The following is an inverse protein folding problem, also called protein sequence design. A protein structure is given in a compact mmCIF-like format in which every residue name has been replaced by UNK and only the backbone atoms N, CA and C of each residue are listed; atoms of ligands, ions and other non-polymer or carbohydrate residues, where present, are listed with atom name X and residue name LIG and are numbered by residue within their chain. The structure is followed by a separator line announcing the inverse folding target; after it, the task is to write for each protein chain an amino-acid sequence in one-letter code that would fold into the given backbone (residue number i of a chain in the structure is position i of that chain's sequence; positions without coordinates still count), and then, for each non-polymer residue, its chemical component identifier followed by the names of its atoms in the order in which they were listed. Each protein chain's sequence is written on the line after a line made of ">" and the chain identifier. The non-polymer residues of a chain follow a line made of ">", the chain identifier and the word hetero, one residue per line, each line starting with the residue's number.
data_IF_462059478986
#
_entry.id   IF_462059478986
#
_cell.length_a   1.000
_cell.length_b   1.000
_cell.length_c   1.000
_cell.angle_alpha   90.00
_cell.angle_beta   90.00
_cell.angle_gamma   90.00
#
_symmetry.space_group_name_H-M   'P 1'
#
loop_
_entity.id
_entity.type
_entity.pdbx_description
1 polymer ?
#
# COMPACT_ATOMS: atom_id res chain seq x y z
N UNK A 1 -1.07 -20.04 43.97
CA UNK A 1 -1.34 -18.57 43.90
C UNK A 1 -2.37 -18.21 43.32
N UNK A 2 -3.66 -18.02 43.15
CA UNK A 2 -4.51 -17.75 41.49
C UNK A 2 -3.88 -16.24 41.67
N UNK A 3 -3.68 -16.28 40.16
CA UNK A 3 -3.43 -14.82 39.10
C UNK A 3 -4.72 -14.10 39.39
N UNK A 4 -4.50 -13.18 40.15
CA UNK A 4 -5.63 -11.69 39.78
C UNK A 4 -4.72 -10.46 38.92
N UNK A 5 -6.17 -10.87 38.07
CA UNK A 5 -6.42 -9.99 37.01
C UNK A 5 -6.78 -8.55 36.93
N UNK A 6 -6.13 -7.50 36.90
CA UNK A 6 -6.21 -6.07 37.89
C UNK A 6 -6.92 -5.53 36.69
N UNK A 7 -7.14 -5.93 35.45
CA UNK A 7 -7.63 -5.28 34.15
C UNK A 7 -7.57 -6.59 32.69
N UNK A 8 -8.91 -7.15 32.41
CA UNK A 8 -9.03 -7.61 31.44
C UNK A 8 -9.38 -6.42 29.76
N UNK A 9 -8.81 -6.73 28.86
CA UNK A 9 -9.53 -6.61 27.88
C UNK A 9 -10.96 -7.11 27.30
N UNK A 10 -12.21 -6.35 26.98
CA UNK A 10 -13.10 -6.60 26.57
C UNK A 10 -12.91 -6.82 25.26
N UNK A 11 -12.28 -8.08 24.44
CA UNK A 11 -12.35 -8.40 23.02
C UNK A 11 -13.74 -8.78 23.17
N UNK A 12 -14.22 -7.95 21.27
CA UNK A 12 -15.51 -7.95 20.81
C UNK A 12 -14.61 -6.87 19.43
N UNK A 13 -14.30 -7.59 18.77
CA UNK A 13 -14.61 -7.88 16.63
C UNK A 13 -15.08 -9.09 16.73
N UNK A 14 -16.36 -9.23 16.91
CA UNK A 14 -17.08 -10.53 16.56
C UNK A 14 -18.31 -9.92 15.58
N UNK A 15 -19.36 -8.37 16.33
CA UNK A 15 -20.57 -8.72 16.09
C UNK A 15 -21.09 -8.66 14.44
N UNK A 16 -20.20 -8.66 13.93
CA UNK A 16 -20.64 -7.90 12.39
C UNK A 16 -19.67 -8.66 11.42
N UNK A 17 -18.82 -9.48 12.17
CA UNK A 17 -17.58 -10.07 11.09
C UNK A 17 -17.97 -11.41 10.02
N UNK A 18 -18.87 -12.26 10.08
CA UNK A 18 -19.93 -12.90 9.41
C UNK A 18 -20.50 -12.39 8.00
N UNK A 19 -21.26 -11.25 8.51
CA UNK A 19 -21.82 -10.71 7.74
C UNK A 19 -20.74 -9.62 6.86
N UNK A 20 -19.79 -8.94 7.23
CA UNK A 20 -18.56 -8.37 6.17
C UNK A 20 -18.02 -8.49 5.32
N UNK A 21 -17.59 -10.38 6.25
CA UNK A 21 -16.94 -11.65 5.33
C UNK A 21 -17.45 -11.81 4.22
N UNK A 22 -18.86 -11.97 4.29
CA UNK A 22 -19.69 -12.61 3.27
C UNK A 22 -19.59 -11.73 1.92
N UNK A 23 -20.11 -10.80 2.47
CA UNK A 23 -19.96 -9.11 1.23
C UNK A 23 -18.74 -9.15 0.72
N UNK A 24 -17.45 -9.23 1.70
CA UNK A 24 -16.34 -8.96 1.19
C UNK A 24 -15.95 -9.92 0.05
N UNK A 25 -16.50 -11.54 0.58
CA UNK A 25 -16.37 -12.61 -0.25
C UNK A 25 -16.84 -12.17 -1.72
N UNK A 26 -18.28 -11.91 -1.79
CA UNK A 26 -19.14 -11.92 -3.15
C UNK A 26 -18.46 -10.46 -3.83
N UNK A 27 -18.00 -9.45 -3.58
CA UNK A 27 -17.41 -8.66 -4.11
C UNK A 27 -16.02 -9.15 -4.65
N UNK A 28 -15.33 -9.85 -3.98
CA UNK A 28 -14.02 -10.36 -4.68
C UNK A 28 -14.29 -11.86 -5.40
N UNK A 29 -15.04 -12.56 -5.03
CA UNK A 29 -15.63 -13.38 -6.42
C UNK A 29 -16.13 -12.76 -7.94
N UNK A 30 -16.70 -11.84 -7.70
CA UNK A 30 -17.13 -10.94 -8.60
C UNK A 30 -16.00 -10.60 -9.41
N UNK A 31 -15.41 -9.70 -8.55
CA UNK A 31 -13.90 -9.03 -9.01
C UNK A 31 -13.20 -10.36 -9.84
N UNK A 32 -13.22 -11.31 -9.17
CA UNK A 32 -12.17 -12.43 -9.92
C UNK A 32 -12.86 -12.70 -11.38
N UNK A 33 -14.17 -12.71 -11.38
CA UNK A 33 -14.84 -12.99 -12.81
C UNK A 33 -14.43 -11.89 -13.98
N UNK A 34 -14.86 -10.32 -13.54
CA UNK A 34 -15.56 -9.51 -13.93
C UNK A 34 -13.95 -8.24 -14.14
N UNK A 35 -13.01 -9.21 -13.46
CA UNK A 35 -11.81 -7.84 -13.16
C UNK A 35 -12.00 -6.57 -13.29
N UNK A 36 -11.53 -5.96 -14.04
CA UNK A 36 -11.70 -4.48 -14.35
C UNK A 36 -12.88 -3.38 -13.99
N UNK A 37 -13.78 -4.21 -15.14
CA UNK A 37 -15.28 -3.60 -14.99
C UNK A 37 -15.92 -4.15 -13.21
N UNK A 38 -15.66 -4.85 -12.65
CA UNK A 38 -16.06 -5.32 -11.40
C UNK A 38 -15.54 -4.31 -10.41
N UNK A 39 -14.49 -3.76 -10.60
CA UNK A 39 -13.81 -2.75 -9.56
C UNK A 39 -14.11 -1.61 -10.06
N UNK A 40 -14.26 -0.90 -11.12
CA UNK A 40 -14.90 0.09 -11.57
C UNK A 40 -16.48 0.08 -11.17
N UNK A 41 -17.39 -0.56 -11.02
CA UNK A 41 -18.63 -0.70 -10.89
C UNK A 41 -18.52 -0.31 -9.24
N UNK A 42 -17.18 -1.72 -8.54
CA UNK A 42 -17.61 -1.20 -6.80
C UNK A 42 -17.18 0.23 -6.52
N UNK A 43 -16.06 0.77 -7.32
CA UNK A 43 -15.35 2.18 -7.04
C UNK A 43 -16.52 3.29 -7.52
N UNK A 44 -17.58 2.79 -8.23
CA UNK A 44 -18.88 3.75 -8.49
C UNK A 44 -19.61 3.57 -7.36
N UNK A 45 -19.89 2.50 -7.25
CA UNK A 45 -20.87 2.30 -5.77
C UNK A 45 -20.72 2.52 -4.36
N UNK A 46 -19.19 2.75 -4.15
CA UNK A 46 -18.72 3.07 -3.05
C UNK A 46 -18.34 4.36 -2.66
N UNK A 47 -17.12 5.01 -3.70
CA UNK A 47 -16.78 5.83 -3.84
C UNK A 47 -16.97 6.93 -4.69
N UNK A 48 -18.43 6.55 -5.08
CA UNK A 48 -19.05 7.35 -6.39
C UNK A 48 -18.18 8.12 -7.13
N UNK A 49 -17.02 7.56 -7.85
CA UNK A 49 -15.74 7.70 -8.62
C UNK A 49 -16.02 7.37 -10.03
N UNK A 50 -15.92 8.09 -11.11
CA UNK A 50 -15.92 7.60 -12.51
C UNK A 50 -14.77 7.88 -12.95
N UNK A 51 -13.69 8.43 -12.22
CA UNK A 51 -12.62 9.26 -13.58
C UNK A 51 -11.69 8.10 -13.75
N UNK A 52 -10.37 8.68 -13.78
CA UNK A 52 -9.23 8.07 -13.97
C UNK A 52 -8.44 6.65 -12.86
N UNK A 53 -8.87 5.28 -13.02
CA UNK A 53 -8.06 4.89 -11.95
C UNK A 53 -7.45 4.59 -11.74
N UNK A 54 -6.01 4.40 -13.06
CA UNK A 54 -4.86 5.39 -12.82
C UNK A 54 -4.26 6.66 -12.98
N UNK A 55 -3.41 7.06 -12.23
CA UNK A 55 -3.40 8.41 -11.96
C UNK A 55 -2.54 8.71 -13.11
N UNK A 56 -2.97 9.68 -14.24
CA UNK A 56 -1.86 9.94 -15.15
C UNK A 56 -0.55 11.02 -14.47
N UNK A 57 0.34 10.72 -15.67
CA UNK A 57 1.36 11.76 -15.00
C UNK A 57 1.07 13.38 -15.37
N UNK A 58 0.60 13.38 -16.05
CA UNK A 58 -0.04 14.99 -15.90
C UNK A 58 -1.30 15.16 -15.00
N UNK A 59 -2.04 14.32 -14.35
CA UNK A 59 -2.72 14.64 -13.26
C UNK A 59 -1.64 14.17 -11.73
N UNK A 60 -0.71 13.55 -11.71
CA UNK A 60 0.39 13.74 -10.57
C UNK A 60 0.96 14.57 -10.87
N UNK A 61 1.13 15.76 -11.64
CA UNK A 61 1.44 16.98 -11.79
C UNK A 61 0.54 18.33 -11.06
N UNK A 62 -0.52 17.85 -11.67
CA UNK A 62 -1.60 18.87 -11.49
C UNK A 62 -1.60 18.45 -9.90
N UNK A 63 -1.49 17.78 -9.37
CA UNK A 63 -1.45 17.44 -7.92
C UNK A 63 -0.35 18.02 -6.92
N UNK A 64 0.56 18.10 -7.76
CA UNK A 64 1.71 18.23 -6.94
C UNK A 64 1.41 19.73 -6.79
N UNK A 65 1.19 20.56 -7.82
CA UNK A 65 1.00 22.10 -8.06
C UNK A 65 0.09 22.60 -7.01
N UNK A 66 -1.29 21.73 -6.49
CA UNK A 66 -2.19 21.92 -5.40
C UNK A 66 -1.80 21.69 -3.91
N UNK A 67 -0.50 21.19 -3.62
CA UNK A 67 -0.06 20.91 -2.60
C UNK A 67 0.61 22.30 -2.45
N UNK A 68 0.39 22.72 -0.97
CA UNK A 68 1.61 24.17 -0.52
C UNK A 68 2.68 23.91 -0.08
N UNK A 69 3.46 24.79 0.06
CA UNK A 69 4.90 24.19 -0.01
C UNK A 69 5.55 23.87 1.53
N UNK A 70 4.79 24.20 2.60
CA UNK A 70 5.00 23.89 4.05
C UNK A 70 4.97 22.31 3.54
N UNK A 71 3.72 22.13 3.24
CA UNK A 71 3.44 20.44 2.95
C UNK A 71 4.35 19.71 2.10
N UNK A 72 4.90 20.24 1.01
CA UNK A 72 6.00 19.64 0.58
C UNK A 72 7.26 20.00 1.30
N UNK A 73 7.82 20.37 2.24
CA UNK A 73 9.04 20.62 2.88
C UNK A 73 8.76 19.63 3.64
N UNK A 74 7.68 19.26 4.83
CA UNK A 74 6.99 18.64 5.74
C UNK A 74 7.50 17.43 5.05
N UNK A 75 6.56 16.79 4.04
CA UNK A 75 6.76 15.55 3.47
C UNK A 75 8.33 15.11 2.78
N UNK A 76 9.08 15.90 2.11
CA UNK A 76 10.07 15.63 1.78
C UNK A 76 11.74 15.20 3.03
N UNK A 77 11.18 16.58 4.19
CA UNK A 77 11.59 15.99 5.40
C UNK A 77 12.09 14.82 5.82
N UNK A 78 10.38 14.33 6.03
CA UNK A 78 10.00 13.44 6.25
C UNK A 78 10.41 11.82 6.00
N UNK A 79 10.42 12.22 4.90
CA UNK A 79 10.74 11.27 3.34
C UNK A 79 12.35 10.82 4.04
N UNK A 80 13.17 11.94 3.87
CA UNK A 80 14.38 11.54 3.72
C UNK A 80 15.18 11.44 5.42
N UNK A 81 14.45 11.04 6.33
CA UNK A 81 14.43 10.39 8.03
C UNK A 81 14.34 8.96 7.57
N UNK A 82 13.12 8.89 7.19
CA UNK A 82 13.13 7.50 7.29
C UNK A 82 13.60 7.02 5.72
N UNK A 83 13.92 7.14 4.80
CA UNK A 83 14.52 6.66 3.66
C UNK A 83 15.74 6.42 4.48
N UNK A 84 16.67 7.59 4.91
CA UNK A 84 18.26 7.14 5.24
C UNK A 84 18.11 6.06 6.71
N UNK A 85 17.01 6.28 7.44
CA UNK A 85 17.19 4.58 8.56
C UNK A 85 16.51 3.34 7.70
N UNK A 86 16.03 3.21 6.55
CA UNK A 86 15.45 1.97 6.43
C UNK A 86 17.16 1.52 5.52
N UNK A 87 17.35 2.43 5.09
CA UNK A 87 19.21 2.12 4.23
C UNK A 87 20.10 1.41 5.36
N UNK A 88 19.89 2.08 6.65
CA UNK A 88 20.55 1.70 7.70
C UNK A 88 20.18 0.17 8.11
N UNK A 89 18.81 0.04 8.55
CA UNK A 89 18.26 -1.62 8.42
C UNK A 89 18.88 -2.61 7.73
N UNK A 90 18.50 -1.41 6.01
CA UNK A 90 18.69 -2.65 5.00
C UNK A 90 20.52 -2.95 4.88
N UNK A 91 21.16 -2.04 5.51
CA UNK A 91 22.53 -2.53 5.32
C UNK A 91 23.18 -3.33 6.63
N UNK A 92 22.36 -3.46 7.82
CA UNK A 92 22.25 -4.49 9.12
C UNK A 92 22.21 -5.78 8.90
N UNK A 93 21.16 -5.72 7.57
CA UNK A 93 20.60 -7.40 7.34
C UNK A 93 21.34 -7.76 5.83
N UNK A 94 21.50 -7.22 5.33
CA UNK A 94 22.49 -7.11 3.81
C UNK A 94 23.69 -7.46 4.28
N UNK A 95 23.65 -9.27 4.75
CA UNK A 95 25.44 -9.50 4.77
C UNK A 95 25.02 -10.85 4.05
N UNK A 96 24.77 -10.89 2.59
CA UNK A 96 24.66 -12.27 1.67
C UNK A 96 26.01 -13.04 1.96
N UNK A 97 26.03 -14.10 2.09
CA UNK A 97 27.33 -15.36 2.58
C UNK A 97 26.85 -16.60 1.88
N UNK A 98 27.90 -17.43 1.61
CA UNK A 98 28.27 -18.70 1.05
C UNK A 98 29.02 -19.12 1.99
N UNK A 99 29.24 -20.41 2.40
CA UNK A 99 30.19 -20.58 3.29
C UNK A 99 30.42 -22.33 2.79
N UNK A 100 31.24 -22.97 3.03
CA UNK A 100 31.27 -24.19 2.54
C UNK A 100 31.44 -25.18 3.98
N UNK A 101 30.74 -25.93 4.48
CA UNK A 101 30.34 -26.41 5.80
C UNK A 101 30.90 -27.75 5.83
N UNK A 102 31.20 -28.70 4.99
CA UNK A 102 31.74 -29.97 4.38
C UNK A 102 32.50 -30.03 3.25
N UNK A 103 33.50 -30.75 2.32
CA UNK A 103 34.35 -31.01 1.52
C UNK A 103 32.71 -31.23 0.58
N UNK A 104 32.91 -30.25 -0.72
CA UNK A 104 30.98 -29.99 -1.70
C UNK A 104 30.02 -29.44 -1.15
N UNK A 105 30.38 -29.53 0.20
CA UNK A 105 28.94 -28.55 0.64
C UNK A 105 28.85 -27.61 0.83
N UNK A 106 27.88 -26.29 0.17
CA UNK A 106 27.32 -24.73 0.33
C UNK A 106 26.75 -24.80 1.25
N UNK A 107 26.41 -24.09 2.08
CA UNK A 107 25.40 -23.14 2.27
C UNK A 107 25.49 -21.58 3.04
N UNK A 108 24.40 -21.24 2.65
CA UNK A 108 24.38 -19.37 2.15
C UNK A 108 22.81 -18.54 2.56
N UNK A 109 23.02 -17.49 3.02
CA UNK A 109 21.87 -16.66 2.80
C UNK A 109 21.87 -15.69 2.11
N UNK A 110 20.92 -15.15 1.51
CA UNK A 110 21.00 -13.89 0.82
C UNK A 110 19.64 -13.42 0.78
N UNK A 111 19.33 -11.74 0.92
CA UNK A 111 18.22 -11.27 0.85
C UNK A 111 18.15 -10.70 -0.39
N UNK A 112 16.17 -11.20 -0.96
CA UNK A 112 15.83 -11.11 -2.11
C UNK A 112 14.74 -9.92 -2.22
N UNK A 113 14.40 -9.08 -2.47
CA UNK A 113 13.57 -8.57 -2.73
C UNK A 113 12.12 -9.06 -3.56
N UNK A 114 10.94 -8.31 -2.86
CA UNK A 114 9.68 -8.64 -3.78
C UNK A 114 9.64 -8.32 -5.27
N UNK A 115 9.20 -8.72 -6.07
CA UNK A 115 8.99 -8.36 -7.54
C UNK A 115 7.90 -6.60 -7.36
N UNK A 116 6.67 -7.19 -6.70
CA UNK A 116 6.18 -6.54 -7.05
C UNK A 116 5.13 -6.27 -5.53
N UNK A 117 5.10 -5.32 -4.95
CA UNK A 117 4.79 -4.56 -3.69
C UNK A 117 3.27 -3.71 -3.90
N UNK A 118 2.01 -4.10 -3.46
CA UNK A 118 1.23 -3.17 -3.00
C UNK A 118 0.75 -2.20 -1.73
N UNK A 119 1.09 -1.02 -2.01
CA UNK A 119 0.58 -0.10 -0.70
C UNK A 119 -0.83 0.39 -0.65
N UNK A 120 -1.73 0.27 0.15
CA UNK A 120 -3.20 0.44 0.26
C UNK A 120 -2.55 1.52 1.28
N UNK A 121 -2.82 2.72 1.15
CA UNK A 121 -3.05 3.95 1.98
C UNK A 121 -4.81 4.56 2.19
N UNK A 122 -5.09 4.47 3.29
CA UNK A 122 -6.23 5.25 3.63
C UNK A 122 -6.26 6.63 3.01
N UNK A 123 -7.52 7.12 3.13
CA UNK A 123 -8.23 7.83 2.42
C UNK A 123 -9.39 8.23 3.76
N UNK A 124 -10.30 9.10 3.21
CA UNK A 124 -11.48 10.03 4.14
C UNK A 124 -11.47 10.93 4.74
N UNK A 125 -11.89 11.11 5.83
CA UNK A 125 -11.65 12.56 6.65
C UNK A 125 -10.45 13.17 6.71
N UNK A 126 -9.32 12.76 6.97
CA UNK A 126 -7.56 13.08 7.23
C UNK A 126 -7.14 11.99 5.52
N UNK A 127 -6.31 13.03 5.37
CA UNK A 127 -5.59 12.67 4.51
C UNK A 127 -3.69 11.92 4.92
N UNK A 128 -3.70 10.45 4.75
CA UNK A 128 -2.86 9.47 5.28
C UNK A 128 -1.54 10.07 4.58
N UNK A 129 -0.99 10.98 4.74
CA UNK A 129 0.64 11.39 3.50
C UNK A 129 1.19 10.27 4.44
N UNK A 130 1.67 10.51 5.89
CA UNK A 130 2.78 9.68 6.32
C UNK A 130 2.72 7.98 6.15
N UNK A 131 1.53 7.88 6.12
CA UNK A 131 1.41 6.32 5.73
C UNK A 131 2.10 6.02 4.37
N UNK A 132 1.62 6.88 3.30
CA UNK A 132 2.32 7.21 1.92
C UNK A 132 3.84 6.48 2.04
N UNK A 133 4.26 7.87 2.51
CA UNK A 133 6.34 7.34 2.88
C UNK A 133 6.37 6.43 3.82
N UNK A 134 5.59 5.87 4.66
CA UNK A 134 6.01 4.56 5.78
C UNK A 134 5.92 3.24 5.24
N UNK A 135 5.10 3.44 3.66
CA UNK A 135 4.99 1.89 2.82
C UNK A 135 5.66 2.25 1.94
N UNK A 136 6.13 3.23 1.05
CA UNK A 136 6.46 2.78 -0.12
C UNK A 136 7.95 3.25 0.28
N UNK A 137 8.62 4.31 0.95
CA UNK A 137 10.01 4.34 0.94
C UNK A 137 10.65 2.99 1.26
N UNK A 138 10.47 2.12 2.49
CA UNK A 138 10.69 1.31 2.90
C UNK A 138 11.32 -0.24 1.65
N UNK A 139 10.14 -0.06 1.23
CA UNK A 139 9.84 -1.43 -0.69
C UNK A 139 10.83 -0.48 -1.76
N UNK A 140 11.04 0.95 -1.82
CA UNK A 140 12.16 1.56 -2.87
C UNK A 140 13.49 1.14 -2.45
N UNK A 141 13.30 1.12 -0.65
CA UNK A 141 14.96 1.20 -0.72
C UNK A 141 15.23 -0.14 -0.26
N UNK A 142 14.19 -1.31 -0.25
CA UNK A 142 14.81 -2.42 -0.16
C UNK A 142 14.99 -3.42 -1.88
N UNK A 143 14.73 -2.01 -2.84
CA UNK A 143 14.74 -2.69 -4.34
C UNK A 143 13.19 -2.73 -4.91
N UNK A 144 12.36 -3.46 -4.33
CA UNK A 144 11.72 -3.63 -5.28
C UNK A 144 11.15 -3.03 -6.42
N UNK A 145 10.95 -4.19 -7.18
CA UNK A 145 11.19 -3.39 -8.83
C UNK A 145 9.99 -2.21 -9.28
N UNK A 146 8.54 -3.36 -8.67
CA UNK A 146 7.07 -2.25 -9.27
C UNK A 146 6.47 -1.84 -7.55
N UNK A 147 6.32 -0.90 -7.37
CA UNK A 147 5.45 -0.41 -6.26
C UNK A 147 4.08 0.01 -6.67
N UNK A 148 3.22 -0.46 -6.74
CA UNK A 148 1.88 0.15 -6.50
C UNK A 148 1.08 0.63 -5.47
N UNK A 149 0.89 2.00 -5.57
CA UNK A 149 0.31 2.67 -4.61
C UNK A 149 -1.40 2.41 -4.78
N UNK A 150 -2.25 2.21 -3.91
CA UNK A 150 -3.17 2.71 -4.07
C UNK A 150 -4.28 3.67 -3.04
N UNK A 151 -5.16 4.49 -3.48
CA UNK A 151 -5.74 5.57 -2.31
C UNK A 151 -7.11 5.35 -2.23
N UNK A 152 -8.28 5.71 -1.66
CA UNK A 152 -9.49 6.00 -2.33
C UNK A 152 -9.86 7.57 -2.95
N UNK A 153 -10.08 7.66 -3.96
CA UNK A 153 -10.79 9.42 -4.33
C UNK A 153 -11.14 9.62 -3.34
N UNK A 154 -10.75 11.04 -3.22
CA UNK A 154 -11.03 11.78 -2.12
C UNK A 154 -12.59 12.90 -2.47
N UNK A 155 -12.71 12.87 -4.09
CA UNK A 155 -13.79 13.68 -4.59
C UNK A 155 -13.29 13.40 -6.31
N UNK A 156 -14.08 13.82 -7.03
CA UNK A 156 -14.19 13.35 -8.50
C UNK A 156 -12.85 13.57 -9.26
N UNK A 157 -11.98 14.75 -8.64
CA UNK A 157 -10.56 14.92 -9.23
C UNK A 157 -9.52 13.51 -8.40
N UNK A 158 -10.23 12.48 -8.23
CA UNK A 158 -9.34 11.67 -7.19
C UNK A 158 -8.93 11.51 -5.72
N UNK A 159 -7.63 11.09 -5.80
CA UNK A 159 -7.18 10.79 -4.54
C UNK A 159 -6.58 11.99 -4.23
N UNK A 160 -6.45 12.35 -2.82
CA UNK A 160 -5.54 13.28 -1.97
C UNK A 160 -4.72 14.33 -2.45
N UNK A 161 -4.81 15.10 -3.03
CA UNK A 161 -3.07 15.87 -3.84
C UNK A 161 -1.75 15.63 -3.08
N UNK A 162 -1.97 15.38 -1.88
CA UNK A 162 -0.53 15.74 -0.81
C UNK A 162 -0.58 13.43 -0.56
N UNK A 163 -1.25 12.93 -1.02
CA UNK A 163 -1.23 11.77 -0.82
C UNK A 163 -0.49 11.19 -1.95
N UNK A 164 -0.77 11.84 -3.46
CA UNK A 164 -0.05 11.35 -4.92
C UNK A 164 1.18 12.22 -4.57
N UNK A 165 1.17 13.11 -4.09
CA UNK A 165 2.71 13.72 -4.04
C UNK A 165 3.98 13.01 -3.35
N UNK A 166 3.17 12.44 -1.97
CA UNK A 166 3.76 11.72 -1.45
C UNK A 166 4.32 10.16 -1.68
N UNK A 167 3.27 9.40 -2.55
CA UNK A 167 3.53 8.75 -2.85
C UNK A 167 4.77 8.57 -4.12
N UNK A 168 4.57 10.09 -5.17
CA UNK A 168 5.60 9.84 -6.46
C UNK A 168 6.94 10.26 -5.52
N UNK A 169 6.66 11.04 -4.63
CA UNK A 169 8.32 11.76 -4.46
C UNK A 169 8.81 10.32 -3.40
N UNK A 170 8.13 9.17 -3.06
CA UNK A 170 8.69 8.22 -2.58
C UNK A 170 9.08 6.72 -3.67
N UNK A 171 8.80 7.17 -4.81
CA UNK A 171 8.71 6.53 -5.58
C UNK A 171 8.17 4.97 -6.12
N UNK A 172 6.49 5.01 -6.05
CA UNK A 172 5.75 4.71 -6.85
C UNK A 172 5.99 4.50 -8.00
N UNK A 173 5.58 3.38 -8.23
CA UNK A 173 6.11 3.28 -9.78
C UNK A 173 4.32 3.81 -10.77
N UNK A 174 3.18 3.25 -9.88
CA UNK A 174 1.55 3.42 -10.40
C UNK A 174 0.93 3.61 -9.08
N UNK A 175 0.18 4.91 -9.39
CA UNK A 175 -0.68 5.32 -8.38
C UNK A 175 -2.14 5.04 -8.84
N UNK A 176 -2.85 4.46 -7.63
CA UNK A 176 -4.56 3.82 -8.44
C UNK A 176 -5.15 5.07 -7.59
N UNK A 177 -6.53 5.60 -8.18
CA UNK A 177 -7.51 6.21 -7.57
C UNK A 177 -8.53 4.65 -6.73
N UNK A 178 -8.47 4.35 -6.05
CA UNK A 178 -9.05 2.52 -5.35
C UNK A 178 -9.11 2.79 -4.20
N UNK A 179 -10.25 2.75 -3.36
CA UNK A 179 -10.27 2.21 -1.91
C UNK A 179 -10.80 1.10 -1.44
N UNK A 180 -10.60 0.45 -0.30
CA UNK A 180 -11.08 -0.40 0.07
C UNK A 180 -11.08 -1.72 -0.57
N UNK A 181 -11.63 -2.38 -0.54
CA UNK A 181 -12.09 -4.28 -1.22
C UNK A 181 -11.37 -4.28 -2.72
N UNK A 182 -11.83 -3.15 -3.88
CA UNK A 182 -11.44 -2.72 -4.66
C UNK A 182 -10.25 -2.08 -5.13
N UNK A 183 -9.01 -1.70 -3.97
CA UNK A 183 -8.10 -1.74 -4.66
C UNK A 183 -7.26 -2.72 -3.72
N UNK A 184 -7.68 -3.96 -3.41
CA UNK A 184 -7.29 -5.08 -2.39
C UNK A 184 -7.34 -5.97 -3.72
N UNK A 185 -8.24 -5.85 -4.04
CA UNK A 185 -8.53 -7.32 -5.22
C UNK A 185 -7.70 -6.47 -6.85
N UNK A 186 -7.75 -5.50 -7.23
CA UNK A 186 -7.13 -4.99 -7.92
C UNK A 186 -5.76 -5.00 -8.21
N UNK A 187 -4.76 -5.18 -6.88
CA UNK A 187 -3.16 -4.86 -6.60
C UNK A 187 -3.22 -6.86 -6.30
N UNK A 188 -4.10 -7.45 -5.81
CA UNK A 188 -3.96 -8.63 -5.09
C UNK A 188 -4.27 -9.37 -7.19
N UNK A 189 -5.12 -9.28 -7.91
CA UNK A 189 -5.52 -10.07 -8.81
C UNK A 189 -4.32 -9.34 -10.37
N UNK A 190 -3.72 -8.48 -10.35
CA UNK A 190 -2.78 -7.92 -11.15
C UNK A 190 -4.07 -7.72 -12.44
N UNK A 191 -4.82 -6.45 -12.14
CA UNK A 191 -5.80 -5.39 -12.77
C UNK A 191 -4.98 -4.03 -13.55
N UNK A 192 -5.69 -3.42 -14.43
CA UNK A 192 -5.13 -2.06 -15.03
C UNK A 192 -3.39 -2.13 -15.19
N UNK A 193 -3.66 -3.78 -16.00
CA UNK A 193 -1.97 -4.09 -16.40
C UNK A 193 -0.94 -3.74 -16.16
N UNK A 194 -1.00 -4.22 -14.53
CA UNK A 194 -0.46 -4.34 -13.49
C UNK A 194 -0.38 -6.08 -13.21
N UNK A 195 1.02 -6.41 -12.56
CA UNK A 195 1.15 -7.70 -12.85
C UNK A 195 0.59 -7.80 -11.07
N UNK A 196 -0.04 -8.65 -10.24
CA UNK A 196 -0.57 -9.39 -9.38
C UNK A 196 0.83 -8.67 -8.27
N UNK A 197 0.89 -7.99 -7.43
CA UNK A 197 1.55 -7.84 -5.82
C UNK A 197 1.98 -9.20 -5.24
N UNK A 198 3.12 -9.31 -4.93
CA UNK A 198 3.52 -10.59 -4.02
C UNK A 198 3.61 -10.42 -2.36
N UNK A 199 3.63 -9.13 -2.21
CA UNK A 199 3.25 -8.20 -0.96
C UNK A 199 2.31 -7.38 -0.53
N UNK A 200 1.29 -7.02 0.00
CA UNK A 200 -0.13 -6.14 0.60
C UNK A 200 0.94 -5.57 1.62
N UNK A 201 0.68 -4.33 2.04
CA UNK A 201 0.48 -3.68 3.20
C UNK A 201 -0.18 -2.16 3.44
N UNK A 202 -0.24 -1.76 4.60
CA UNK A 202 -1.10 -0.97 4.73
C UNK A 202 -3.12 -1.08 5.15
N UNK A 203 -2.91 -0.21 6.57
CA UNK A 203 -3.83 -0.73 7.52
C UNK A 203 -5.42 -0.02 6.45
N UNK A 204 -6.63 -1.03 7.21
CA UNK A 204 -7.31 -0.46 6.44
C UNK A 204 -8.89 -0.58 7.22
N UNK A 205 -9.70 -0.14 6.91
CA UNK A 205 -11.22 -0.46 7.73
C UNK A 205 -11.27 -2.01 7.59
N UNK A 206 -12.37 -2.23 8.34
CA UNK A 206 -13.26 -3.19 8.38
C UNK A 206 -13.85 -3.85 6.91
#
# INVERSE_FOLDING_TARGET
>A
MAIKYLKKAIKTPSTDDLKTRSTVQNILNDIEKRREEGIKEITKKFDKYEGEIIVSKEKIEEAIKKVNQKTKDDVQFAHERIKRFAEHQLKSMNNDFEVELSKGLFAGQRLIPVDTTGCYIPGGRYAHISSAIMAITPAKVAGVRTIICASPPKDQNGANPGIIYAANLCGADVILNLGGVAAIASMAYGCFKNSPVDFLVGAGNQ
#
